data_IF_192181856662
#
_entry.id   IF_192181856662
#
_cell.length_a   1.000
_cell.length_b   1.000
_cell.length_c   1.000
_cell.angle_alpha   90.00
_cell.angle_beta   90.00
_cell.angle_gamma   90.00
#
_symmetry.space_group_name_H-M   'P 1'
#
loop_
_entity.id
_entity.type
_entity.pdbx_description
1 polymer ?
#
# COMPACT_ATOMS: atom_id res chain seq x y z
N UNK A 1 -19.64 -2.62 6.05
CA UNK A 1 -17.69 -1.74 5.37
C UNK A 1 -16.82 -2.79 6.20
N UNK A 2 -16.03 -2.83 5.58
CA UNK A 2 -14.43 -3.93 5.85
C UNK A 2 -14.07 -3.24 6.90
N UNK A 3 -13.26 -1.52 6.99
CA UNK A 3 -12.84 -0.87 7.49
C UNK A 3 -13.29 0.36 7.31
N UNK A 4 -13.15 1.31 8.56
CA UNK A 4 -13.58 3.15 8.25
C UNK A 4 -11.98 3.66 8.91
N UNK A 5 -11.31 4.44 7.71
CA UNK A 5 -10.02 5.31 7.82
C UNK A 5 -10.40 6.58 8.28
N UNK A 6 -9.69 6.98 8.78
CA UNK A 6 -9.64 8.80 9.56
C UNK A 6 -8.82 9.31 8.95
N UNK A 7 -8.71 10.96 9.67
CA UNK A 7 -7.53 11.94 9.43
C UNK A 7 -6.33 11.15 9.19
N UNK A 8 -5.27 11.54 8.80
CA UNK A 8 -4.12 10.52 8.43
C UNK A 8 -3.46 9.70 8.14
N UNK A 9 -4.86 8.79 7.69
CA UNK A 9 -4.91 7.30 6.98
C UNK A 9 -4.60 7.24 5.70
N UNK A 10 -3.39 6.30 5.33
CA UNK A 10 -3.26 6.19 4.16
C UNK A 10 -3.88 4.94 3.27
N UNK A 11 -4.11 4.62 1.86
CA UNK A 11 -5.13 4.16 1.22
C UNK A 11 -4.68 3.89 0.01
N UNK A 12 -4.54 2.77 -1.18
CA UNK A 12 -3.85 2.51 -2.48
C UNK A 12 -3.20 1.68 -2.17
N UNK A 13 -1.99 2.09 -1.99
CA UNK A 13 -0.52 1.64 -2.12
C UNK A 13 -0.37 -0.17 -2.32
N UNK A 14 -1.57 -0.86 -2.04
CA UNK A 14 -1.44 -2.17 -1.82
C UNK A 14 -1.47 -2.49 -3.48
N UNK A 15 -2.60 -1.76 -4.45
CA UNK A 15 -2.28 -1.75 -5.64
C UNK A 15 -1.68 -1.49 -6.50
N UNK A 16 -0.81 -0.40 -6.09
CA UNK A 16 0.32 0.53 -6.56
C UNK A 16 1.87 -0.56 -6.35
N UNK A 17 2.23 -1.25 -5.33
CA UNK A 17 3.17 -1.77 -5.09
C UNK A 17 3.11 -3.53 -5.98
N UNK A 18 2.06 -4.02 -5.83
CA UNK A 18 2.21 -4.65 -6.63
C UNK A 18 1.31 -5.18 -7.69
N UNK A 19 1.18 -4.19 -8.80
CA UNK A 19 1.06 -3.67 -9.85
C UNK A 19 -0.45 -4.57 -9.94
N UNK A 20 -1.41 -4.42 -9.24
CA UNK A 20 -2.58 -5.86 -8.80
C UNK A 20 -3.84 -4.82 -8.83
N UNK A 21 -5.35 -5.27 -9.47
CA UNK A 21 -5.87 -4.26 -9.31
C UNK A 21 -6.53 -4.43 -7.77
N UNK A 22 -7.70 -3.12 -7.51
CA UNK A 22 -8.26 -2.62 -6.57
C UNK A 22 -8.39 -3.50 -5.29
N UNK A 23 -8.21 -4.06 -4.40
CA UNK A 23 -8.83 -5.23 -3.41
C UNK A 23 -10.25 -4.54 -2.71
N UNK A 24 -10.39 -3.30 -2.61
CA UNK A 24 -11.73 -2.79 -2.13
C UNK A 24 -12.01 -1.39 -2.71
N UNK A 25 -13.20 -0.81 -2.78
CA UNK A 25 -13.50 0.25 -3.35
C UNK A 25 -13.29 1.37 -2.33
N UNK A 26 -13.41 2.28 -2.16
CA UNK A 26 -13.22 3.44 -1.22
C UNK A 26 -14.59 4.79 -1.57
N UNK A 27 -15.51 5.31 -0.28
CA UNK A 27 -16.15 5.55 -0.47
C UNK A 27 -15.87 6.81 0.79
N UNK A 28 -16.02 7.79 0.08
CA UNK A 28 -16.56 8.84 1.44
C UNK A 28 -17.59 9.03 2.42
N UNK A 29 -17.31 9.03 3.28
CA UNK A 29 -18.17 8.45 4.74
C UNK A 29 -19.00 9.94 4.71
N UNK A 30 -18.31 11.60 4.96
CA UNK A 30 -18.90 12.57 5.10
C UNK A 30 -18.51 13.35 3.85
N UNK A 31 -19.34 14.38 4.31
CA UNK A 31 -18.88 15.35 3.63
C UNK A 31 -17.63 16.48 3.66
N UNK A 32 -17.23 17.08 2.66
CA UNK A 32 -16.11 18.00 2.77
C UNK A 32 -14.08 17.28 3.09
N UNK A 33 -14.42 15.77 2.25
CA UNK A 33 -13.04 15.50 2.97
C UNK A 33 -11.71 15.70 1.85
N UNK A 34 -11.08 16.13 2.67
CA UNK A 34 -9.64 16.77 1.75
C UNK A 34 -8.75 14.84 1.55
N UNK A 35 -8.19 14.95 0.63
CA UNK A 35 -6.84 13.97 0.47
C UNK A 35 -5.86 14.70 -0.59
N UNK A 36 -4.80 14.34 0.11
CA UNK A 36 -3.49 14.10 -0.64
C UNK A 36 -3.58 13.04 -1.94
N UNK A 37 -3.10 13.04 -2.86
CA UNK A 37 -2.82 12.17 -3.80
C UNK A 37 -1.67 12.11 -4.59
N UNK A 38 -0.97 11.52 -4.38
CA UNK A 38 0.51 11.04 -5.35
C UNK A 38 0.41 9.89 -6.58
N UNK A 39 0.07 10.68 -7.58
CA UNK A 39 -0.26 9.15 -8.60
C UNK A 39 1.29 8.21 -8.71
N UNK A 40 0.22 7.38 -9.63
CA UNK A 40 1.39 6.03 -9.97
C UNK A 40 3.10 5.72 -10.43
N UNK A 41 3.41 7.19 -10.93
CA UNK A 41 4.69 7.10 -11.50
C UNK A 41 5.45 7.94 -10.11
N UNK A 42 4.79 8.91 -9.85
CA UNK A 42 5.56 9.44 -8.24
C UNK A 42 5.81 8.35 -7.13
N UNK A 43 4.93 7.70 -6.99
CA UNK A 43 5.01 6.87 -5.91
C UNK A 43 6.18 5.69 -6.71
N UNK A 44 6.18 5.09 -7.65
CA UNK A 44 7.02 4.11 -7.69
C UNK A 44 8.70 4.55 -7.84
N UNK A 45 8.79 5.93 -8.07
CA UNK A 45 10.50 6.74 -8.20
C UNK A 45 10.68 7.26 -6.49
N UNK A 46 9.41 7.68 -5.85
CA UNK A 46 10.36 8.24 -4.71
C UNK A 46 9.67 7.16 -3.25
N UNK A 47 8.51 6.96 -2.92
CA UNK A 47 7.93 6.02 -2.19
C UNK A 47 7.99 4.40 -1.99
N UNK A 48 7.90 4.20 -3.41
CA UNK A 48 8.09 2.43 -3.23
C UNK A 48 8.68 2.13 -2.25
N UNK A 49 10.25 2.20 -2.50
CA UNK A 49 11.00 1.22 -1.31
C UNK A 49 11.42 1.45 -0.39
N UNK A 50 10.75 3.19 0.41
CA UNK A 50 10.28 2.94 1.72
C UNK A 50 9.22 2.16 1.96
N UNK A 51 7.83 2.78 1.39
CA UNK A 51 6.70 1.80 2.04
C UNK A 51 6.32 0.35 1.18
N UNK A 52 7.46 -0.20 1.12
CA UNK A 52 7.03 -1.50 0.76
C UNK A 52 7.70 -2.21 1.80
N UNK A 53 7.86 -1.87 3.01
CA UNK A 53 8.49 -3.05 3.91
C UNK A 53 7.68 -3.80 4.33
N UNK A 54 6.22 -3.29 4.91
CA UNK A 54 5.10 -3.92 5.31
C UNK A 54 3.94 -3.27 5.25
N UNK A 55 2.84 -3.91 4.61
CA UNK A 55 1.70 -3.71 4.19
C UNK A 55 0.83 -4.24 5.00
N UNK A 56 -0.78 -3.50 5.76
CA UNK A 56 -1.31 -4.46 6.58
C UNK A 56 -2.72 -4.14 5.77
N UNK A 57 -3.91 -5.34 5.56
CA UNK A 57 -5.46 -4.84 5.55
C UNK A 57 -6.13 -5.49 6.66
N UNK A 58 -6.56 -4.57 6.72
CA UNK A 58 -8.04 -4.70 8.12
C UNK A 58 -9.08 -4.92 8.36
N UNK A 59 -9.57 -5.90 8.60
CA UNK A 59 -11.38 -5.83 8.34
C UNK A 59 -11.77 -6.11 10.37
N UNK A 60 -12.45 -5.01 10.57
CA UNK A 60 -13.28 -4.94 11.52
C UNK A 60 -12.30 -4.36 12.85
N UNK A 61 -10.89 -3.68 12.30
CA UNK A 61 -10.09 -3.17 13.46
C UNK A 61 -9.30 -4.62 14.02
N UNK A 62 -9.08 -5.38 12.88
CA UNK A 62 -7.78 -6.53 13.12
C UNK A 62 -7.46 -6.30 11.52
N UNK A 63 -5.80 -6.89 11.97
CA UNK A 63 -4.87 -7.25 10.46
C UNK A 63 -5.51 -8.83 10.30
N UNK A 64 -5.93 -8.79 9.30
CA UNK A 64 -6.74 -9.93 8.22
C UNK A 64 -5.38 -10.66 7.13
N UNK A 65 -4.57 -9.46 6.59
CA UNK A 65 -3.44 -9.86 5.56
C UNK A 65 -2.52 -9.25 6.20
N UNK A 66 -1.16 -9.43 6.09
CA UNK A 66 -0.08 -8.95 6.35
C UNK A 66 1.26 -9.21 5.10
N UNK A 67 1.76 -8.33 4.56
CA UNK A 67 2.43 -8.42 3.44
C UNK A 67 3.75 -7.70 3.60
N UNK A 68 4.58 -8.72 3.49
CA UNK A 68 5.92 -8.12 4.03
C UNK A 68 6.81 -8.05 2.68
N UNK A 69 7.57 -7.06 2.39
CA UNK A 69 9.06 -7.09 1.36
C UNK A 69 10.18 -8.35 1.89
N UNK A 70 10.18 -9.30 1.04
CA UNK A 70 11.28 -10.13 1.21
C UNK A 70 12.63 -9.59 0.49
N UNK A 71 13.67 -9.52 1.12
CA UNK A 71 14.76 -8.25 0.70
C UNK A 71 15.47 -9.94 -0.45
N UNK A 72 15.37 -9.44 -1.26
CA UNK A 72 16.17 -10.39 -2.58
C UNK A 72 17.44 -10.74 -2.18
N UNK A 73 17.74 -12.00 -1.72
CA UNK A 73 19.07 -12.30 -1.61
C UNK A 73 19.96 -12.23 -2.95
N UNK A 74 20.65 -11.06 -2.78
CA UNK A 74 21.58 -10.78 -4.03
C UNK A 74 22.69 -12.29 -4.10
N UNK A 75 22.30 -13.16 -5.30
CA UNK A 75 22.43 -14.26 -5.85
C UNK A 75 24.17 -13.76 -6.61
N UNK A 76 25.30 -14.21 -5.96
CA UNK A 76 26.52 -13.72 -6.29
C UNK A 76 26.84 -14.71 -7.18
N UNK A 77 26.58 -13.30 -8.49
CA UNK A 77 27.22 -14.05 -10.04
C UNK A 77 28.35 -14.20 -9.29
N UNK A 78 29.11 -15.49 -9.27
CA UNK A 78 29.78 -15.99 -9.76
C UNK A 78 29.92 -16.61 -10.66
N UNK A 79 30.61 -15.38 -11.80
CA UNK A 79 31.05 -15.67 -13.01
C UNK A 79 32.56 -15.48 -12.96
N UNK A 80 33.04 -16.54 -13.35
CA UNK A 80 34.43 -17.16 -13.56
C UNK A 80 35.71 -16.38 -14.37
#
# INVERSE_FOLDING_TARGET
TVATLKEGDDFGKLALINDAPRAATIVLKQNNCHLLRVDKEHFNRILRDVEANTLRLQEHGKDVLILERVAKQRGHAAYK
#
